data_IF_541180822595
#
_entry.id   IF_541180822595
#
_cell.length_a   1.000
_cell.length_b   1.000
_cell.length_c   1.000
_cell.angle_alpha   90.00
_cell.angle_beta   90.00
_cell.angle_gamma   90.00
#
_symmetry.space_group_name_H-M   'P 1'
#
loop_
_entity.id
_entity.type
_entity.pdbx_description
1 polymer ?
#
# COMPACT_ATOMS: atom_id res chain seq x y z
N UNK A 1 12.69 -22.90 -20.16
CA UNK A 1 12.47 -23.57 -18.71
C UNK A 1 13.33 -22.63 -17.71
N UNK A 2 12.29 -21.92 -17.10
CA UNK A 2 13.02 -20.93 -16.03
C UNK A 2 13.93 -21.90 -15.30
N UNK A 3 15.19 -21.72 -15.19
CA UNK A 3 16.04 -22.11 -13.61
C UNK A 3 15.90 -22.37 -12.09
N UNK A 4 15.89 -22.93 -11.52
CA UNK A 4 15.87 -22.62 -9.67
C UNK A 4 16.13 -21.71 -9.49
N UNK A 5 17.79 -21.51 -10.32
CA UNK A 5 18.59 -19.94 -10.30
C UNK A 5 17.33 -18.97 -10.45
N UNK A 6 17.02 -18.51 -11.82
CA UNK A 6 16.23 -17.70 -12.57
C UNK A 6 14.94 -17.32 -11.43
N UNK A 7 14.66 -18.72 -10.79
CA UNK A 7 13.46 -18.67 -10.02
C UNK A 7 13.80 -17.75 -8.49
N UNK A 8 15.00 -17.81 -7.81
CA UNK A 8 15.54 -17.54 -6.68
C UNK A 8 16.02 -15.62 -6.82
N UNK A 9 16.20 -15.54 -7.91
CA UNK A 9 16.71 -13.87 -8.72
C UNK A 9 15.28 -13.40 -8.91
N UNK A 10 14.20 -13.94 -9.74
CA UNK A 10 12.90 -13.27 -10.17
C UNK A 10 12.46 -13.21 -8.38
N UNK A 11 12.34 -14.28 -7.26
CA UNK A 11 11.81 -14.11 -5.72
C UNK A 11 12.22 -12.67 -4.97
N UNK A 12 14.07 -12.95 -5.52
CA UNK A 12 14.63 -11.59 -4.69
C UNK A 12 14.54 -10.09 -5.08
N UNK A 13 13.90 -10.52 -6.13
CA UNK A 13 13.38 -8.99 -6.98
C UNK A 13 11.53 -8.77 -6.72
N UNK A 14 11.17 -9.41 -6.46
CA UNK A 14 9.58 -9.67 -6.23
C UNK A 14 9.60 -8.70 -4.69
N UNK A 15 10.56 -9.39 -3.76
CA UNK A 15 10.43 -9.28 -2.26
C UNK A 15 11.00 -7.18 -2.24
N UNK A 16 12.15 -7.32 -3.56
CA UNK A 16 12.46 -5.56 -3.29
C UNK A 16 11.86 -5.14 -3.65
N UNK A 17 10.79 -5.07 -4.49
CA UNK A 17 9.77 -4.41 -4.94
C UNK A 17 8.91 -3.70 -4.14
N UNK A 18 8.08 -5.65 -3.37
CA UNK A 18 6.99 -5.26 -2.12
C UNK A 18 7.64 -4.30 -0.86
N UNK A 19 9.24 -4.77 -0.69
CA UNK A 19 9.90 -3.50 0.25
C UNK A 19 9.89 -2.16 -0.18
N UNK A 20 10.17 -2.13 -1.32
CA UNK A 20 10.49 -0.62 -1.92
C UNK A 20 8.67 0.03 -2.24
N UNK A 21 7.93 -0.53 -2.37
CA UNK A 21 6.50 0.15 -2.59
C UNK A 21 5.95 0.53 -0.99
N UNK A 22 6.38 -0.19 0.28
CA UNK A 22 5.95 0.32 1.51
C UNK A 22 7.32 1.73 1.70
N UNK A 23 8.65 1.58 1.37
CA UNK A 23 9.46 2.81 1.64
C UNK A 23 8.71 3.76 0.77
N UNK A 24 8.58 3.93 -0.92
CA UNK A 24 8.25 4.96 -1.45
C UNK A 24 6.83 5.68 -1.05
N UNK A 25 5.75 4.75 -0.43
CA UNK A 25 4.74 5.33 0.23
C UNK A 25 4.69 6.10 1.31
N UNK A 26 5.80 6.07 2.63
CA UNK A 26 6.33 6.35 3.57
C UNK A 26 6.79 7.72 3.17
N UNK A 27 7.85 7.38 2.53
CA UNK A 27 8.39 9.18 2.00
C UNK A 27 7.49 9.69 1.17
N UNK A 28 5.89 9.47 0.61
CA UNK A 28 5.18 10.44 0.15
C UNK A 28 5.92 10.39 -1.80
N UNK A 29 6.86 9.49 -2.01
CA UNK A 29 7.36 9.75 -3.23
C UNK A 29 6.09 8.78 -4.37
N UNK A 30 4.73 9.04 -4.43
CA UNK A 30 3.93 8.03 -5.35
C UNK A 30 4.47 8.26 -6.72
N UNK A 31 4.82 8.78 -7.16
CA UNK A 31 5.02 8.85 -8.72
C UNK A 31 6.28 7.92 -9.14
N UNK A 32 7.25 7.98 -8.16
CA UNK A 32 8.06 7.02 -8.00
C UNK A 32 7.51 4.98 -8.08
N UNK A 33 6.76 5.74 -6.92
CA UNK A 33 6.12 4.55 -6.35
C UNK A 33 5.32 3.38 -7.63
N UNK A 34 4.55 4.71 -8.34
CA UNK A 34 3.21 4.06 -9.65
C UNK A 34 4.62 3.40 -10.82
N UNK A 35 5.60 4.26 -11.05
CA UNK A 35 6.92 3.32 -11.95
C UNK A 35 7.60 2.42 -11.52
N UNK A 36 8.29 2.19 -10.72
CA UNK A 36 8.55 1.16 -10.13
C UNK A 36 8.38 -0.21 -9.59
N UNK A 37 6.95 0.06 -9.11
CA UNK A 37 6.06 -1.06 -9.02
C UNK A 37 4.99 -1.02 -8.80
N UNK A 38 4.58 -0.72 -9.70
CA UNK A 38 3.72 -1.19 -11.09
C UNK A 38 3.65 -1.43 -12.21
N UNK A 39 3.09 -2.38 -12.76
CA UNK A 39 2.94 -2.29 -14.41
C UNK A 39 1.91 -1.29 -14.79
N UNK A 40 2.10 -0.63 -16.09
CA UNK A 40 1.30 0.73 -16.33
C UNK A 40 -0.57 0.04 -16.02
N UNK A 41 -0.65 -1.29 -16.77
CA UNK A 41 -2.11 -1.55 -16.60
C UNK A 41 -2.04 -2.19 -15.46
N UNK A 42 -1.50 -1.95 -14.10
CA UNK A 42 -1.78 -2.66 -12.55
C UNK A 42 -3.49 -2.39 -12.11
N UNK A 43 -3.83 -4.14 -11.82
CA UNK A 43 -5.43 -3.88 -11.35
C UNK A 43 -5.48 -3.64 -9.79
N UNK A 44 -5.67 -2.61 -9.14
CA UNK A 44 -5.23 -2.35 -8.00
C UNK A 44 -6.69 -2.08 -7.15
N UNK A 45 -6.61 -3.26 -6.15
CA UNK A 45 -8.50 -3.17 -5.12
C UNK A 45 -7.59 -2.66 -3.24
N UNK A 46 -8.32 -2.09 -2.76
CA UNK A 46 -8.40 -1.22 -1.05
C UNK A 46 -9.51 -1.65 -0.87
N UNK A 47 -9.55 -3.24 0.00
CA UNK A 47 -10.77 -3.00 0.56
C UNK A 47 -10.44 -2.78 2.64
N UNK A 48 -9.55 -2.12 2.37
CA UNK A 48 -8.64 -1.74 3.84
C UNK A 48 -9.54 -0.77 5.39
N UNK A 49 -9.63 0.33 4.37
CA UNK A 49 -10.48 1.47 4.48
C UNK A 49 -12.19 1.42 5.34
N UNK A 50 -12.44 1.53 5.68
CA UNK A 50 -14.25 2.46 5.93
C UNK A 50 -14.61 2.83 4.64
N UNK A 51 -15.50 1.94 4.43
CA UNK A 51 -16.34 2.40 3.01
C UNK A 51 -15.99 1.26 2.08
N UNK A 52 -16.89 2.04 0.52
CA UNK A 52 -16.55 0.97 -0.67
C UNK A 52 -15.03 0.48 -0.94
N UNK A 53 -14.80 -0.68 -1.35
CA UNK A 53 -13.21 -0.87 -1.82
C UNK A 53 -13.22 0.22 -2.62
N UNK A 54 -11.98 0.69 -2.59
CA UNK A 54 -11.66 1.60 -3.74
C UNK A 54 -11.27 0.87 -5.12
N UNK A 55 -10.74 0.86 -6.15
CA UNK A 55 -10.30 0.28 -7.30
C UNK A 55 -9.74 1.15 -8.23
N UNK A 56 -8.40 0.72 -8.75
CA UNK A 56 -7.97 1.81 -10.08
C UNK A 56 -7.58 0.68 -10.70
N UNK A 57 -8.22 1.29 -12.23
CA UNK A 57 -7.31 0.41 -13.28
C UNK A 57 -6.54 0.96 -13.89
N UNK A 58 -4.95 0.85 -13.61
CA UNK A 58 -3.80 0.93 -14.06
C UNK A 58 -2.88 2.31 -12.63
N UNK A 59 -1.56 2.09 -12.95
CA UNK A 59 -0.83 2.59 -11.80
C UNK A 59 -1.06 4.18 -11.53
N UNK A 60 -1.44 5.01 -12.83
CA UNK A 60 -1.11 6.12 -13.32
C UNK A 60 -2.67 6.80 -12.35
N UNK A 61 -3.74 5.92 -12.38
CA UNK A 61 -4.83 6.25 -11.87
C UNK A 61 -4.52 5.93 -9.81
N UNK A 62 -4.01 5.30 -9.39
CA UNK A 62 -3.96 4.89 -8.44
C UNK A 62 -3.00 6.14 -7.78
N UNK A 63 -2.12 6.04 -8.71
CA UNK A 63 -1.05 7.90 -8.31
C UNK A 63 -2.01 8.93 -8.43
N UNK A 64 -2.45 9.09 -9.00
CA UNK A 64 -3.68 10.45 -9.13
C UNK A 64 -4.74 10.29 -7.97
N UNK A 65 -4.50 9.23 -6.98
CA UNK A 65 -5.29 9.03 -6.04
C UNK A 65 -4.46 9.16 -4.63
N UNK A 66 -3.41 9.17 -4.90
CA UNK A 66 -2.44 9.28 -3.62
C UNK A 66 -1.77 10.66 -3.57
N UNK A 67 -1.40 11.28 -4.79
CA UNK A 67 -1.23 12.83 -4.99
C UNK A 67 -2.14 13.41 -3.97
N UNK A 68 -1.54 14.55 -2.86
CA UNK A 68 -2.15 15.66 -2.16
C UNK A 68 -2.42 16.83 -2.94
N UNK A 69 -3.53 17.32 -2.87
CA UNK A 69 -4.05 18.70 -3.81
C UNK A 69 -4.60 18.56 -5.21
N UNK A 70 -4.66 17.45 -5.60
CA UNK A 70 -5.88 17.20 -6.56
C UNK A 70 -6.65 16.78 -6.24
N UNK A 71 -7.81 17.18 -6.35
CA UNK A 71 -9.37 17.17 -6.18
C UNK A 71 -9.31 15.48 -6.42
N UNK A 72 -9.84 14.39 -5.59
CA UNK A 72 -10.16 12.85 -6.24
C UNK A 72 -10.98 13.33 -7.16
N UNK A 73 -11.41 12.19 -8.34
CA UNK A 73 -12.11 12.09 -9.59
C UNK A 73 -13.55 11.60 -8.75
N UNK A 74 -13.55 11.24 -7.51
CA UNK A 74 -14.67 11.05 -6.51
C UNK A 74 -14.79 11.60 -5.29
N UNK A 75 -15.74 12.89 -4.72
CA UNK A 75 -15.78 13.50 -3.84
C UNK A 75 -15.58 12.66 -2.11
N UNK A 76 -15.00 11.14 -2.14
CA UNK A 76 -15.81 10.50 -0.95
C UNK A 76 -14.19 10.23 -0.29
N UNK A 77 -13.30 10.57 -0.96
CA UNK A 77 -11.83 10.09 -0.23
C UNK A 77 -11.02 10.81 0.06
N UNK A 78 -10.43 12.31 0.55
CA UNK A 78 -9.33 13.13 0.37
C UNK A 78 -8.90 12.77 1.84
N UNK A 79 -8.05 11.76 2.06
CA UNK A 79 -6.61 11.23 2.39
C UNK A 79 -5.51 12.53 2.31
N UNK A 80 -5.55 13.59 3.35
CA UNK A 80 -4.80 14.46 3.35
C UNK A 80 -3.46 13.22 4.05
N UNK A 81 -2.53 12.95 3.19
CA UNK A 81 -2.31 11.72 3.40
C UNK A 81 -1.14 12.33 5.02
N UNK A 82 -1.80 11.11 6.17
CA UNK A 82 -1.09 11.41 7.70
C UNK A 82 0.22 10.55 7.10
N UNK A 83 1.72 11.41 8.23
CA UNK A 83 2.13 10.58 7.65
C UNK A 83 2.02 8.59 8.46
N UNK A 84 2.89 7.91 7.53
CA UNK A 84 2.31 6.43 7.58
C UNK A 84 4.11 6.33 8.03
N UNK A 85 4.00 5.09 8.83
CA UNK A 85 5.38 3.96 8.59
C UNK A 85 4.75 2.25 8.12
N UNK A 86 4.95 1.73 7.51
CA UNK A 86 4.86 0.14 7.08
C UNK A 86 5.79 -0.48 7.22
N UNK A 87 5.35 -1.81 8.28
CA UNK A 87 6.32 -3.30 8.26
C UNK A 87 5.37 -4.13 7.63
N UNK A 88 6.12 -5.15 7.31
CA UNK A 88 5.63 -6.43 6.59
C UNK A 88 6.41 -7.42 7.69
N UNK A 89 5.50 -8.79 8.03
CA UNK A 89 6.09 -9.91 7.84
C UNK A 89 6.68 -10.35 6.54
N UNK A 90 7.49 -11.29 6.63
CA UNK A 90 8.39 -11.95 5.62
C UNK A 90 7.13 -12.32 4.65
N UNK A 91 6.74 -12.67 3.18
CA UNK A 91 5.54 -12.82 2.58
C UNK A 91 5.96 -13.82 1.97
N UNK A 92 5.38 -14.80 1.52
CA UNK A 92 5.53 -15.89 1.01
C UNK A 92 4.69 -16.17 -0.50
N UNK A 93 5.64 -16.41 -1.34
CA UNK A 93 5.87 -16.35 -2.77
C UNK A 93 5.78 -17.49 -3.74
N UNK A 94 4.09 -17.99 -3.78
CA UNK A 94 3.87 -19.40 -4.37
C UNK A 94 3.87 -18.81 -6.27
N UNK A 95 4.59 -19.94 -7.15
CA UNK A 95 4.61 -19.97 -8.79
C UNK A 95 3.62 -21.08 -9.34
N UNK A 96 2.29 -21.56 -8.19
CA UNK A 96 1.92 -23.11 -8.95
C UNK A 96 1.24 -22.58 -9.83
N UNK A 97 0.71 -21.21 -10.09
CA UNK A 97 -0.58 -20.45 -10.97
C UNK A 97 0.44 -19.97 -12.01
N UNK A 98 1.69 -20.23 -12.71
CA UNK A 98 2.83 -19.51 -13.63
C UNK A 98 3.08 -18.35 -13.42
N UNK A 99 2.13 -17.58 -12.82
CA UNK A 99 2.61 -16.30 -12.24
C UNK A 99 2.73 -16.15 -10.82
N UNK A 100 3.81 -15.56 -10.19
CA UNK A 100 4.48 -15.31 -9.35
C UNK A 100 3.60 -14.48 -8.22
N UNK A 101 2.61 -15.42 -7.41
CA UNK A 101 1.63 -14.80 -6.22
C UNK A 101 2.51 -14.60 -4.98
N UNK A 102 2.65 -13.05 -4.82
CA UNK A 102 3.02 -12.93 -2.85
C UNK A 102 2.01 -12.87 -2.11
N UNK A 103 1.97 -13.64 -1.15
CA UNK A 103 0.87 -13.36 0.24
C UNK A 103 1.70 -13.02 1.42
N UNK A 104 1.00 -11.97 1.96
CA UNK A 104 1.37 -11.77 3.60
C UNK A 104 0.90 -10.73 3.68
N UNK A 105 1.81 -10.39 5.29
CA UNK A 105 0.46 -9.36 6.20
C UNK A 105 1.59 -7.73 6.31
N UNK A 106 0.57 -6.83 6.12
CA UNK A 106 1.43 -5.81 6.44
C UNK A 106 0.44 -4.68 7.36
N UNK A 107 1.98 -4.09 7.90
CA UNK A 107 0.99 -3.31 9.21
C UNK A 107 1.54 -1.99 9.33
N UNK A 108 0.61 -0.92 9.17
CA UNK A 108 0.60 0.37 9.08
C UNK A 108 0.06 1.25 9.91
N UNK A 109 0.98 2.35 10.72
CA UNK A 109 1.23 3.33 11.87
C UNK A 109 0.60 4.15 10.78
N UNK A 110 -0.26 5.01 11.31
CA UNK A 110 -0.82 6.22 10.59
C UNK A 110 -0.83 7.65 12.02
N UNK A 111 -0.66 8.63 11.31
CA UNK A 111 -0.45 10.10 12.02
C UNK A 111 -1.01 11.47 11.64
N UNK A 112 -1.60 11.65 11.91
CA UNK A 112 -2.19 13.18 11.82
C UNK A 112 -1.73 14.13 11.83
N UNK A 113 -0.19 13.89 12.86
CA UNK A 113 0.73 15.09 12.31
C UNK A 113 2.01 13.96 13.21
N UNK A 114 2.89 14.01 13.14
CA UNK A 114 4.10 12.99 14.00
C UNK A 114 5.02 13.50 15.05
N UNK A 115 4.48 14.78 14.73
CA UNK A 115 4.96 15.57 16.70
C UNK A 115 4.05 16.44 16.99
N UNK A 116 3.77 17.28 18.51
CA UNK A 116 3.58 17.97 19.17
C UNK A 116 3.49 19.23 18.63
N UNK A 117 2.43 20.51 18.87
CA UNK A 117 2.99 21.77 19.10
C UNK A 117 4.50 21.83 19.35
N UNK A 118 4.76 21.47 20.49
CA UNK A 118 6.24 21.77 21.47
C UNK A 118 7.28 21.01 20.45
N UNK A 119 7.11 20.33 19.40
CA UNK A 119 8.18 19.46 18.65
C UNK A 119 8.45 18.45 19.08
N UNK A 120 7.77 17.80 20.28
CA UNK A 120 7.84 16.15 20.53
C UNK A 120 7.77 15.11 19.96
N UNK A 121 7.98 14.00 19.55
CA UNK A 121 7.39 13.03 18.76
C UNK A 121 6.18 12.23 19.61
N UNK A 122 5.03 11.75 18.72
CA UNK A 122 3.83 11.58 19.37
C UNK A 122 3.37 9.99 18.70
N UNK A 123 2.77 9.03 19.48
CA UNK A 123 2.36 7.94 18.85
C UNK A 123 1.40 8.26 17.76
N UNK A 124 1.27 6.93 17.19
CA UNK A 124 0.31 7.05 16.07
C UNK A 124 -1.28 7.11 16.19
N UNK A 125 -2.03 7.61 15.52
CA UNK A 125 -3.21 8.17 16.03
C UNK A 125 -3.85 6.67 15.72
N UNK A 126 -3.43 6.17 14.57
CA UNK A 126 -4.11 4.84 14.22
C UNK A 126 -3.74 3.75 13.76
N UNK A 127 -3.50 2.39 13.55
CA UNK A 127 -2.68 1.11 13.19
C UNK A 127 -4.15 0.33 12.21
N UNK A 128 -3.63 0.38 11.06
CA UNK A 128 -4.13 -0.93 10.40
C UNK A 128 -3.28 -2.33 10.32
N UNK A 129 -3.94 -3.56 9.65
CA UNK A 129 -3.45 -4.54 9.35
C UNK A 129 -3.79 -5.76 8.64
N UNK A 130 -3.69 -5.20 7.46
CA UNK A 130 -3.77 -6.00 5.98
C UNK A 130 -3.22 -7.18 6.01
N UNK A 131 -4.27 -7.94 4.55
CA UNK A 131 -3.94 -9.01 4.06
C UNK A 131 -3.10 -8.36 2.93
N UNK A 132 -1.79 -8.65 1.82
CA UNK A 132 -1.44 -8.25 1.07
C UNK A 132 -1.71 -9.72 0.10
N UNK A 133 -2.50 -9.48 -1.40
CA UNK A 133 -2.08 -10.18 -2.21
C UNK A 133 -1.79 -9.75 -3.26
N UNK A 134 -0.89 -9.82 -3.37
CA UNK A 134 -0.50 -9.32 -5.02
C UNK A 134 0.10 -10.68 -6.14
N UNK A 135 0.05 -10.26 -7.13
CA UNK A 135 1.03 -10.98 -8.47
C UNK A 135 1.83 -10.00 -9.32
N UNK A 136 2.97 -10.98 -9.66
CA UNK A 136 3.73 -9.61 -10.42
C UNK A 136 3.97 -10.21 -11.85
N UNK A 137 4.74 -9.66 -12.41
CA UNK A 137 4.54 -9.91 -13.51
C UNK A 137 5.97 -8.96 -14.32
N UNK A 138 6.96 -9.75 -14.96
CA UNK A 138 8.09 -9.21 -15.89
C UNK A 138 8.36 -8.17 -16.94
N UNK A 139 7.82 -6.59 -16.40
CA UNK A 139 8.08 -6.35 -17.71
C UNK A 139 9.07 -4.98 -17.49
N UNK A 140 9.34 -4.86 -19.05
CA UNK A 140 11.01 -3.95 -18.89
C UNK A 140 11.92 -4.62 -18.21
N UNK A 141 12.27 -5.24 -17.20
CA UNK A 141 13.65 -5.94 -17.53
C UNK A 141 13.59 -5.91 -15.74
N UNK A 142 12.02 -5.75 -14.94
CA UNK A 142 11.71 -5.63 -13.66
C UNK A 142 10.34 -6.83 -13.10
N UNK A 143 10.44 -7.24 -12.28
CA UNK A 143 9.52 -7.76 -11.54
C UNK A 143 8.33 -6.64 -10.93
N UNK A 144 7.43 -6.42 -11.73
CA UNK A 144 6.24 -5.54 -11.01
C UNK A 144 4.97 -5.95 -10.50
N UNK A 145 4.05 -5.35 -9.68
CA UNK A 145 3.19 -5.91 -9.18
C UNK A 145 1.89 -5.44 -10.35
N UNK A 146 1.40 -6.63 -11.11
CA UNK A 146 0.52 -6.82 -12.17
C UNK A 146 -0.96 -6.73 -11.46
N UNK A 147 -1.34 -7.35 -10.25
CA UNK A 147 -2.86 -6.79 -9.85
C UNK A 147 -2.31 -6.74 -8.53
N UNK A 148 -2.82 -6.25 -7.38
CA UNK A 148 -2.79 -5.68 -5.74
C UNK A 148 -3.82 -5.90 -5.79
N UNK A 149 -4.74 -6.74 -4.27
CA UNK A 149 -5.75 -7.06 -3.52
C UNK A 149 -4.85 -6.49 -2.22
N UNK A 150 -5.75 -5.28 -1.61
CA UNK A 150 -5.33 -5.39 0.08
C UNK A 150 -6.64 -5.88 0.84
N UNK A 151 -6.71 -6.48 1.85
CA UNK A 151 -8.10 -6.85 3.06
C UNK A 151 -7.68 -6.88 4.12
N UNK A 152 -8.52 -6.87 4.93
CA UNK A 152 -8.78 -6.80 6.12
C UNK A 152 -8.08 -8.46 6.60
N UNK A 153 -6.72 -8.05 7.99
CA UNK A 153 -6.45 -9.41 8.33
C UNK A 153 -7.25 -10.40 9.16
N UNK A 154 -8.19 -9.94 9.70
CA UNK A 154 -8.99 -10.48 10.98
C UNK A 154 -9.79 -9.22 11.70
N UNK A 155 -11.15 -9.29 11.06
CA UNK A 155 -11.94 -7.63 10.88
C UNK A 155 -11.18 -6.90 10.65
N UNK A 156 -11.91 -5.30 11.80
CA UNK A 156 -11.33 -4.05 10.65
C UNK A 156 -10.59 -3.86 11.86
N UNK A 157 -9.15 -4.25 11.64
CA UNK A 157 -8.16 -4.44 12.72
C UNK A 157 -7.86 -2.95 12.79
N UNK A 158 -8.63 -1.81 13.45
CA UNK A 158 -8.23 -0.43 13.62
C UNK A 158 -8.42 0.03 15.13
N UNK A 159 -7.15 -0.11 15.66
CA UNK A 159 -6.92 0.52 17.27
C UNK A 159 -6.47 2.24 16.57
N UNK A 160 -7.56 3.53 17.54
CA UNK A 160 -7.32 4.53 17.82
C UNK A 160 -8.41 5.04 17.05
N UNK A 161 -7.89 6.47 16.99
CA UNK A 161 -9.28 7.64 16.33
C UNK A 161 -8.34 7.60 15.00
N UNK A 162 -9.21 7.20 13.86
CA UNK A 162 -9.03 7.64 12.50
C UNK A 162 -9.38 9.33 12.35
N UNK A 163 -9.06 10.21 11.38
CA UNK A 163 -9.58 11.35 11.16
C UNK A 163 -10.65 11.16 10.43
N UNK A 164 -11.52 11.95 11.04
CA UNK A 164 -13.51 12.37 10.66
C UNK A 164 -14.07 11.34 11.30
N UNK A 165 -13.72 10.65 12.72
CA UNK A 165 -14.88 9.89 13.02
C UNK A 165 -14.50 10.35 14.94
N UNK A 166 -13.72 11.74 14.88
CA UNK A 166 -14.09 12.12 16.13
C UNK A 166 -15.02 12.70 16.41
N UNK A 167 -16.01 13.07 18.00
CA UNK A 167 -16.90 13.48 17.97
C UNK A 167 -17.01 14.95 17.98
N UNK A 168 -17.72 15.78 17.59
CA UNK A 168 -17.66 17.58 17.32
C UNK A 168 -16.71 18.14 18.21
N UNK A 169 -15.86 18.69 19.00
CA UNK A 169 -15.37 19.28 19.76
C UNK A 169 -16.55 20.48 20.06
N UNK A 170 -16.73 20.94 21.44
CA UNK A 170 -17.81 22.25 21.39
C UNK A 170 -16.55 23.63 21.02
N UNK A 171 -16.54 24.14 20.51
CA UNK A 171 -16.30 25.70 20.34
C UNK A 171 -16.74 26.13 21.60
#
# INVERSE_FOLDING_TARGET
>A
MTTALDRLDAERAIRHTHFRFFLLTDAGRYDLLGQQCFTPDADIEYRIMPGPPQRFAGRDEFVDFMLPGRPPATARHRIIGPAAAHTSAPPDIDWSTGQPRLTGYATVWHWAATHTPAGQPRPADWTTIGLVDDTYRHHDGQWLIARRLITPAAGLVATGTAPGLGRPTPR
#
